data_IF_104820895388
#
_entry.id   IF_104820895388
#
_cell.length_a   1.000
_cell.length_b   1.000
_cell.length_c   1.000
_cell.angle_alpha   90.00
_cell.angle_beta   90.00
_cell.angle_gamma   90.00
#
_symmetry.space_group_name_H-M   'P 1'
#
loop_
_entity.id
_entity.type
_entity.pdbx_description
1 polymer ?
#
# COMPACT_ATOMS: atom_id res chain seq x y z
N UNK A 1 7.88 -19.57 48.51
CA UNK A 1 8.92 -21.26 47.70
C UNK A 1 8.76 -20.73 46.14
N UNK A 2 9.92 -20.18 45.95
CA UNK A 2 9.86 -20.33 44.63
C UNK A 2 11.07 -20.15 43.75
N UNK A 3 11.00 -21.32 42.65
CA UNK A 3 12.10 -21.89 42.52
C UNK A 3 12.74 -21.58 41.11
N UNK A 4 13.52 -21.18 41.39
CA UNK A 4 14.70 -20.48 40.41
C UNK A 4 15.83 -21.56 39.95
N UNK A 5 15.60 -22.00 38.53
CA UNK A 5 16.86 -22.40 37.83
C UNK A 5 17.31 -21.73 36.76
N UNK A 6 19.10 -21.92 36.50
CA UNK A 6 19.79 -21.00 36.33
C UNK A 6 20.77 -22.17 35.20
N UNK A 7 20.70 -22.09 34.11
CA UNK A 7 21.59 -22.90 33.36
C UNK A 7 22.01 -21.84 32.48
N UNK A 8 23.06 -21.41 31.97
CA UNK A 8 24.43 -21.51 32.17
C UNK A 8 25.56 -21.63 30.61
N UNK A 9 26.22 -20.79 30.34
CA UNK A 9 26.51 -19.88 29.48
C UNK A 9 27.81 -20.41 28.93
N UNK A 10 27.34 -20.91 27.42
CA UNK A 10 29.08 -21.78 26.76
C UNK A 10 29.19 -20.79 25.36
N UNK A 11 29.80 -20.27 25.52
CA UNK A 11 30.59 -19.39 24.40
C UNK A 11 31.27 -20.46 23.22
N UNK A 12 31.27 -19.98 21.82
CA UNK A 12 32.01 -20.78 21.20
C UNK A 12 32.74 -19.39 20.14
N UNK A 13 34.28 -19.69 20.80
CA UNK A 13 35.01 -18.40 20.14
C UNK A 13 35.74 -19.25 19.35
N UNK A 14 36.33 -19.27 17.33
CA UNK A 14 37.04 -19.35 16.94
C UNK A 14 38.39 -20.01 16.64
N UNK A 15 38.57 -20.37 15.92
CA UNK A 15 39.89 -20.68 14.72
C UNK A 15 39.47 -21.53 13.59
N UNK A 16 40.02 -21.07 12.41
CA UNK A 16 41.11 -21.65 11.67
C UNK A 16 41.51 -20.85 10.25
N UNK A 17 42.56 -20.62 10.36
CA UNK A 17 43.12 -19.57 9.55
C UNK A 17 44.66 -20.17 8.44
N UNK A 18 44.22 -20.30 6.96
CA UNK A 18 45.12 -20.07 6.24
C UNK A 18 44.95 -18.88 5.18
N UNK A 19 45.79 -18.19 4.60
CA UNK A 19 47.22 -18.09 4.77
C UNK A 19 48.11 -18.55 3.67
N UNK A 20 47.86 -17.69 2.41
CA UNK A 20 48.94 -17.15 1.63
C UNK A 20 49.40 -15.89 0.88
N UNK A 21 50.68 -15.53 1.57
CA UNK A 21 51.28 -14.28 1.58
C UNK A 21 51.62 -13.96 -0.01
N UNK A 22 52.04 -13.24 -0.70
CA UNK A 22 53.08 -12.94 -1.27
C UNK A 22 53.57 -11.74 -2.01
N UNK A 23 53.82 -10.65 -2.28
CA UNK A 23 53.96 -9.72 -2.72
C UNK A 23 54.44 -7.89 -1.99
N UNK A 24 55.79 -7.95 -1.93
CA UNK A 24 56.46 -6.91 -1.36
C UNK A 24 57.25 -6.08 -2.67
N UNK A 25 57.28 -5.20 -3.06
CA UNK A 25 57.58 -4.16 -1.94
C UNK A 25 57.38 -2.79 -2.72
N UNK A 26 58.67 -1.32 -1.80
CA UNK A 26 57.70 -0.03 -2.11
C UNK A 26 59.00 0.98 -3.16
N UNK A 27 58.91 1.57 -3.25
CA UNK A 27 60.08 2.91 -3.47
C UNK A 27 59.37 3.98 -3.34
N UNK A 28 60.17 5.04 -2.34
CA UNK A 28 59.32 6.10 -1.69
C UNK A 28 60.39 6.84 -2.74
N UNK A 29 60.17 8.30 -3.08
CA UNK A 29 61.30 9.47 -3.38
C UNK A 29 60.55 10.73 -4.30
N UNK A 30 60.32 11.40 -3.44
CA UNK A 30 59.94 12.55 -4.17
C UNK A 30 61.25 13.67 -5.11
N UNK A 31 61.01 14.58 -5.45
CA UNK A 31 61.46 15.66 -5.92
C UNK A 31 62.38 15.99 -7.39
N UNK A 32 62.33 17.10 -7.87
CA UNK A 32 62.73 18.34 -9.07
C UNK A 32 62.39 17.69 -10.42
N UNK A 33 61.70 18.62 -10.53
CA UNK A 33 61.64 19.84 -10.96
C UNK A 33 62.69 19.65 -12.43
N UNK A 34 62.21 20.75 -13.16
CA UNK A 34 62.78 21.28 -14.77
C UNK A 34 62.55 20.89 -16.14
N UNK A 35 62.45 20.61 -16.85
CA UNK A 35 62.92 20.79 -18.35
C UNK A 35 61.46 20.39 -19.22
N UNK A 36 60.68 20.99 -19.77
CA UNK A 36 60.49 21.87 -20.62
C UNK A 36 59.52 22.37 -21.76
N UNK A 37 59.43 22.97 -21.40
CA UNK A 37 58.55 23.80 -22.36
C UNK A 37 57.69 22.93 -23.68
N UNK A 38 56.59 23.07 -24.15
CA UNK A 38 55.49 23.34 -25.34
C UNK A 38 54.12 23.01 -24.72
N UNK A 39 53.20 23.77 -24.88
CA UNK A 39 52.69 25.37 -25.54
C UNK A 39 51.90 25.74 -25.17
N UNK A 40 52.16 27.24 -24.67
CA UNK A 40 51.14 27.96 -24.57
C UNK A 40 50.62 28.30 -25.70
N UNK A 41 49.35 29.44 -25.47
CA UNK A 41 48.82 30.03 -26.43
C UNK A 41 47.63 29.54 -27.04
N UNK A 42 46.44 29.36 -26.24
CA UNK A 42 45.01 29.89 -26.76
C UNK A 42 44.70 30.45 -25.08
N UNK A 43 44.81 31.22 -24.72
CA UNK A 43 44.27 31.38 -23.20
C UNK A 43 44.41 33.20 -23.10
N UNK A 44 43.91 33.86 -24.02
CA UNK A 44 43.80 35.19 -24.00
C UNK A 44 42.34 35.57 -23.13
N UNK A 45 42.61 35.54 -21.66
CA UNK A 45 41.33 36.39 -21.21
C UNK A 45 41.76 37.41 -20.92
N UNK A 46 40.08 37.66 -21.03
CA UNK A 46 39.65 39.18 -20.21
C UNK A 46 38.13 39.89 -20.51
N UNK A 47 36.71 38.93 -19.95
CA UNK A 47 36.49 39.95 -18.65
C UNK A 47 35.82 41.31 -19.36
N UNK A 48 34.36 41.17 -19.97
CA UNK A 48 33.24 41.72 -19.55
C UNK A 48 32.63 41.30 -20.15
N UNK A 49 31.57 41.21 -19.52
CA UNK A 49 29.88 41.20 -20.06
C UNK A 49 29.41 39.90 -19.55
N UNK A 50 29.51 38.90 -18.96
CA UNK A 50 28.51 37.86 -18.13
C UNK A 50 27.06 38.62 -18.62
N UNK A 51 26.02 37.73 -19.23
CA UNK A 51 25.08 37.52 -18.87
C UNK A 51 24.43 36.20 -19.82
N UNK A 52 24.66 34.92 -19.35
CA UNK A 52 24.40 33.75 -19.84
C UNK A 52 23.01 32.97 -18.84
N UNK A 53 21.91 34.07 -18.94
CA UNK A 53 20.71 34.35 -17.98
C UNK A 53 20.16 32.52 -18.55
N UNK A 54 20.69 31.77 -17.70
CA UNK A 54 20.01 30.03 -17.72
C UNK A 54 18.71 30.34 -16.62
N UNK A 55 17.68 30.79 -17.96
CA UNK A 55 16.43 30.36 -17.79
C UNK A 55 16.22 28.50 -17.61
N UNK A 56 16.64 28.31 -16.34
CA UNK A 56 15.78 27.38 -15.90
C UNK A 56 14.37 27.07 -15.59
N UNK A 57 13.21 27.06 -16.45
CA UNK A 57 12.03 26.90 -16.40
C UNK A 57 11.88 25.77 -15.14
N UNK A 58 11.51 26.73 -14.13
CA UNK A 58 11.11 25.26 -12.94
C UNK A 58 9.92 24.47 -13.59
N UNK A 59 10.26 23.78 -13.62
CA UNK A 59 9.00 22.58 -14.62
C UNK A 59 8.23 22.49 -13.11
N UNK A 60 7.46 23.18 -12.47
CA UNK A 60 6.43 22.75 -11.34
C UNK A 60 5.23 21.82 -12.07
N UNK A 61 5.96 20.61 -11.95
CA UNK A 61 4.76 19.20 -12.18
C UNK A 61 3.40 19.85 -11.01
N UNK A 62 2.68 19.61 -11.99
CA UNK A 62 1.12 20.06 -11.04
C UNK A 62 0.75 18.75 -9.93
N UNK A 63 1.27 19.13 -8.32
CA UNK A 63 0.82 17.92 -7.52
C UNK A 63 -0.87 17.72 -7.88
N UNK A 64 -1.10 16.30 -9.06
CA UNK A 64 -2.74 15.90 -8.78
C UNK A 64 -3.20 15.51 -7.00
N UNK A 65 -3.48 16.43 -6.81
CA UNK A 65 -4.28 15.82 -5.54
C UNK A 65 -4.93 14.79 -5.45
N UNK A 66 -4.80 13.86 -4.40
CA UNK A 66 -5.57 12.66 -4.25
C UNK A 66 -6.75 12.58 -4.10
N UNK A 67 -7.83 12.26 -4.91
CA UNK A 67 -9.56 12.25 -4.40
C UNK A 67 -9.22 12.08 -3.35
N UNK A 68 -10.49 12.59 -2.35
CA UNK A 68 -10.57 12.01 -0.98
C UNK A 68 -11.14 10.84 -0.61
N UNK A 69 -10.53 9.94 -0.02
CA UNK A 69 -10.80 8.20 0.12
C UNK A 69 -12.00 8.43 0.19
N UNK A 70 -12.98 9.29 0.71
CA UNK A 70 -14.43 9.11 0.82
C UNK A 70 -15.38 8.87 -0.33
N UNK A 71 -14.73 9.42 -1.64
CA UNK A 71 -15.10 9.68 -2.89
C UNK A 71 -14.38 8.96 -4.16
N UNK A 72 -13.44 8.29 -3.82
CA UNK A 72 -12.41 7.27 -4.25
C UNK A 72 -13.57 5.91 -4.75
N UNK A 73 -13.77 6.02 -6.37
CA UNK A 73 -14.87 5.05 -6.80
C UNK A 73 -14.47 3.94 -6.28
N UNK A 74 -12.93 3.07 -6.74
CA UNK A 74 -12.88 1.77 -6.25
C UNK A 74 -13.17 1.03 -5.17
N UNK A 75 -12.73 1.89 -3.85
CA UNK A 75 -12.96 1.91 -2.20
C UNK A 75 -14.56 2.35 -1.95
N UNK A 76 -14.72 2.78 -2.59
CA UNK A 76 -16.99 3.11 -2.75
C UNK A 76 -17.19 1.99 -3.19
N UNK A 77 -17.29 1.73 -4.41
CA UNK A 77 -17.66 0.57 -4.60
C UNK A 77 -17.51 -1.17 -4.02
N UNK A 78 -16.13 -1.42 -3.27
CA UNK A 78 -15.85 -2.90 -2.84
C UNK A 78 -16.66 -2.54 -1.55
N UNK A 79 -16.62 -1.74 -0.85
CA UNK A 79 -17.32 -0.88 0.31
C UNK A 79 -18.78 -1.48 -0.06
N UNK A 80 -19.39 -1.14 -0.54
CA UNK A 80 -20.54 -1.02 -1.14
C UNK A 80 -21.34 -2.62 -1.34
N UNK A 81 -20.55 -3.07 -2.21
CA UNK A 81 -20.73 -4.51 -2.26
C UNK A 81 -20.66 -5.34 -1.28
N UNK A 82 -19.73 -5.12 -0.21
CA UNK A 82 -19.45 -5.61 1.25
C UNK A 82 -20.68 -5.42 2.15
N UNK A 83 -20.92 -4.38 2.24
CA UNK A 83 -22.26 -4.02 2.98
C UNK A 83 -23.07 -4.62 2.31
N UNK A 84 -23.67 -4.33 1.05
CA UNK A 84 -24.72 -5.23 0.73
C UNK A 84 -24.67 -6.81 0.75
N UNK A 85 -23.30 -7.40 0.81
CA UNK A 85 -23.36 -8.93 1.51
C UNK A 85 -23.64 -9.09 2.70
N UNK A 86 -23.46 -8.21 3.33
CA UNK A 86 -23.58 -7.96 5.47
C UNK A 86 -24.90 -7.84 5.33
N UNK A 87 -25.82 -6.82 4.75
CA UNK A 87 -27.23 -7.05 4.51
C UNK A 87 -27.78 -8.55 4.39
N UNK A 88 -27.36 -8.86 3.12
CA UNK A 88 -28.18 -10.48 3.13
C UNK A 88 -27.76 -11.33 3.79
N UNK A 89 -26.73 -11.35 4.22
CA UNK A 89 -26.14 -12.09 5.42
C UNK A 89 -26.93 -12.22 6.84
N UNK A 90 -27.29 -11.43 6.55
CA UNK A 90 -27.72 -10.74 8.10
C UNK A 90 -29.78 -11.31 7.60
N UNK A 91 -30.29 -11.06 6.95
CA UNK A 91 -31.11 -10.62 6.67
C UNK A 91 -31.85 -12.11 6.13
N UNK A 92 -31.17 -13.22 5.63
CA UNK A 92 -31.26 -14.09 5.10
C UNK A 92 -30.78 -15.39 5.80
N UNK A 93 -31.55 -16.52 6.72
CA UNK A 93 -31.22 -17.38 7.55
C UNK A 93 -30.63 -18.67 6.55
N UNK A 94 -30.66 -18.39 4.83
CA UNK A 94 -29.96 -19.67 4.47
C UNK A 94 -28.85 -19.52 3.50
N UNK A 95 -28.33 -18.01 3.82
CA UNK A 95 -27.14 -17.60 3.31
C UNK A 95 -25.88 -17.67 4.79
N UNK A 96 -24.53 -17.29 4.67
CA UNK A 96 -23.69 -17.02 5.05
C UNK A 96 -22.96 -16.01 4.83
N UNK A 97 -22.30 -15.19 5.23
CA UNK A 97 -20.77 -14.56 5.23
C UNK A 97 -19.80 -15.66 5.14
N UNK A 98 -19.20 -15.54 3.92
CA UNK A 98 -17.57 -16.20 4.07
C UNK A 98 -16.39 -14.79 4.49
N UNK A 99 -16.59 -14.80 5.78
CA UNK A 99 -15.95 -14.04 6.80
C UNK A 99 -14.42 -13.71 6.29
N UNK A 100 -13.70 -15.02 6.25
CA UNK A 100 -12.18 -14.66 6.08
C UNK A 100 -12.18 -14.28 4.60
N UNK A 101 -12.93 -14.13 3.54
CA UNK A 101 -12.88 -13.53 2.18
C UNK A 101 -13.50 -12.07 2.17
N UNK A 102 -14.39 -11.66 2.64
CA UNK A 102 -14.44 -10.57 3.73
C UNK A 102 -13.17 -9.75 3.83
N UNK A 103 -12.51 -10.65 5.31
CA UNK A 103 -11.47 -10.36 5.73
C UNK A 103 -10.40 -9.75 4.31
N UNK A 104 -10.11 -11.33 3.37
CA UNK A 104 -9.49 -10.66 2.31
C UNK A 104 -9.37 -9.62 1.34
N UNK A 105 -11.04 -9.33 1.46
CA UNK A 105 -10.79 -7.98 0.47
C UNK A 105 -11.03 -6.68 1.34
N UNK A 106 -11.16 -6.79 2.48
CA UNK A 106 -10.87 -5.86 3.10
C UNK A 106 -9.29 -5.37 3.35
N UNK A 107 -8.78 -6.29 3.38
CA UNK A 107 -7.09 -6.24 2.80
C UNK A 107 -6.60 -5.73 2.03
N UNK A 108 -7.51 -6.47 1.00
CA UNK A 108 -6.56 -5.71 -0.46
C UNK A 108 -7.36 -4.41 -1.11
N UNK A 109 -8.60 -4.24 -0.24
CA UNK A 109 -8.55 -2.55 -0.39
C UNK A 109 -7.55 -1.73 0.13
N UNK A 110 -7.01 -1.94 1.64
CA UNK A 110 -6.27 -1.39 2.16
C UNK A 110 -5.29 -1.00 1.38
N UNK A 111 -4.86 -2.18 1.30
CA UNK A 111 -3.29 -2.04 0.75
C UNK A 111 -3.62 -1.57 -1.17
N UNK A 112 -4.57 -1.48 -1.66
CA UNK A 112 -4.81 -0.98 -2.55
C UNK A 112 -4.82 0.52 -2.58
N UNK A 113 -5.67 1.21 -1.42
CA UNK A 113 -5.82 2.84 -0.75
C UNK A 113 -4.63 2.82 -0.70
N UNK A 114 -3.16 2.47 0.10
CA UNK A 114 -1.52 2.79 0.33
C UNK A 114 -0.87 2.75 -0.62
N UNK A 115 -1.06 2.24 -2.07
CA UNK A 115 -0.72 2.16 -3.37
C UNK A 115 -1.21 3.03 -4.12
N UNK A 116 -2.34 4.16 -3.33
CA UNK A 116 -2.88 4.58 -4.24
C UNK A 116 -2.14 6.38 -3.56
N UNK A 117 -1.19 6.25 -2.39
CA UNK A 117 -0.68 7.20 -1.95
C UNK A 117 -1.61 7.73 -0.57
N UNK A 118 -2.71 7.44 0.09
CA UNK A 118 -3.03 7.40 1.22
C UNK A 118 -2.45 7.15 2.39
N UNK A 119 -2.51 7.88 3.35
CA UNK A 119 -1.47 7.87 5.20
C UNK A 119 -2.94 6.49 5.26
N UNK A 120 -1.81 5.83 5.74
CA UNK A 120 -2.34 4.90 6.29
C UNK A 120 -3.72 4.89 8.24
N UNK A 121 -3.06 6.37 8.69
CA UNK A 121 -3.95 7.19 9.48
C UNK A 121 -5.24 7.43 9.10
N UNK A 122 -5.36 7.94 8.17
CA UNK A 122 -6.12 8.77 6.89
C UNK A 122 -7.72 7.12 6.62
N UNK A 123 -6.57 6.17 6.12
CA UNK A 123 -7.46 4.47 5.36
C UNK A 123 -7.83 4.43 7.11
N UNK A 124 -7.29 4.22 7.94
CA UNK A 124 -7.93 3.98 9.10
C UNK A 124 -8.68 4.68 9.67
N UNK A 125 -8.81 6.28 9.76
CA UNK A 125 -10.19 6.93 10.22
C UNK A 125 -11.08 6.83 9.57
N UNK A 126 -11.24 6.59 7.90
CA UNK A 126 -12.45 6.16 7.52
C UNK A 126 -12.83 4.86 7.87
N UNK A 127 -12.33 4.00 7.62
CA UNK A 127 -12.51 2.78 7.82
C UNK A 127 -13.18 2.76 9.29
N UNK A 128 -12.70 3.45 10.33
CA UNK A 128 -13.50 3.18 11.69
C UNK A 128 -14.64 4.53 12.08
N UNK A 129 -14.40 5.41 10.96
CA UNK A 129 -15.84 6.12 11.12
C UNK A 129 -16.78 5.67 11.27
N UNK A 130 -17.93 5.97 12.42
CA UNK A 130 -19.67 5.36 12.32
C UNK A 130 -20.37 6.37 11.53
N UNK A 131 -19.65 7.57 10.90
CA UNK A 131 -20.92 8.26 9.94
C UNK A 131 -20.26 7.92 8.78
N UNK A 132 -19.52 7.22 8.17
CA UNK A 132 -19.21 6.71 6.79
C UNK A 132 -19.67 5.45 6.72
N UNK A 133 -19.50 4.50 7.84
CA UNK A 133 -20.02 3.40 7.90
C UNK A 133 -21.72 3.57 7.37
N UNK A 134 -22.47 4.05 8.08
CA UNK A 134 -23.77 4.61 8.10
C UNK A 134 -24.23 5.14 6.71
N UNK A 135 -23.74 5.52 5.88
CA UNK A 135 -23.69 6.16 4.92
C UNK A 135 -23.70 4.56 4.21
N UNK A 136 -22.51 3.76 3.63
CA UNK A 136 -23.12 2.45 2.99
C UNK A 136 -23.82 1.90 3.48
N UNK A 137 -24.33 1.87 4.72
CA UNK A 137 -25.11 1.30 5.32
C UNK A 137 -26.67 1.58 4.70
N UNK A 138 -26.96 2.62 4.56
CA UNK A 138 -28.17 3.06 3.73
C UNK A 138 -27.70 3.21 2.50
N UNK A 139 -26.76 3.08 1.52
CA UNK A 139 -26.63 2.98 0.55
C UNK A 139 -27.10 1.77 -0.07
N UNK A 140 -26.39 1.10 0.69
CA UNK A 140 -26.63 -0.65 0.56
C UNK A 140 -28.27 -1.29 0.85
N UNK A 141 -29.02 -0.53 1.71
CA UNK A 141 -30.57 -0.54 2.10
C UNK A 141 -31.36 -0.45 0.95
N UNK A 142 -30.33 1.09 0.45
CA UNK A 142 -31.51 1.64 -1.10
C UNK A 142 -31.14 0.32 -2.07
N UNK A 143 -29.90 0.35 -2.45
CA UNK A 143 -29.88 -0.57 -3.62
C UNK A 143 -30.55 -2.36 -3.30
N UNK A 144 -31.06 -2.46 -2.04
CA UNK A 144 -31.55 -3.61 -2.14
C UNK A 144 -33.08 -3.49 -1.86
N UNK A 145 -33.32 -2.47 -1.18
CA UNK A 145 -34.79 -1.78 -1.55
C UNK A 145 -35.16 -2.29 -3.07
N UNK A 146 -34.49 -1.19 -3.98
CA UNK A 146 -34.58 -1.27 -5.36
C UNK A 146 -34.73 -2.35 -6.18
N UNK A 147 -33.57 -3.56 -5.74
CA UNK A 147 -34.31 -5.16 -6.30
C UNK A 147 -35.38 -5.88 -4.92
N UNK A 148 -36.27 -5.30 -4.67
CA UNK A 148 -37.48 -5.83 -3.49
C UNK A 148 -36.92 -6.35 -2.53
N UNK A 149 -35.85 -6.25 -1.77
CA UNK A 149 -35.58 -6.61 -0.26
C UNK A 149 -35.94 -5.31 1.10
N UNK A 150 -36.90 -5.66 1.48
CA UNK A 150 -37.07 -4.39 2.34
C UNK A 150 -36.93 -4.86 3.48
N UNK A 151 -36.80 -4.71 4.63
CA UNK A 151 -36.83 -5.22 6.25
C UNK A 151 -38.20 -6.10 6.44
N UNK A 152 -37.90 -6.88 6.82
CA UNK A 152 -39.07 -8.09 7.21
C UNK A 152 -39.67 -9.10 5.97
N UNK A 153 -38.79 -8.86 4.72
CA UNK A 153 -38.96 -9.82 3.54
C UNK A 153 -37.42 -10.72 3.40
N UNK A 154 -37.07 -11.68 5.01
CA UNK A 154 -36.51 -12.63 4.24
C UNK A 154 -35.78 -13.30 2.74
N UNK A 155 -37.17 -13.93 2.19
CA UNK A 155 -37.37 -14.33 1.31
C UNK A 155 -36.75 -13.89 0.14
N UNK A 156 -36.55 -12.11 -0.04
CA UNK A 156 -36.35 -11.70 -1.24
C UNK A 156 -34.94 -11.00 -1.26
N UNK A 157 -34.16 -11.61 0.36
CA UNK A 157 -32.77 -11.43 0.61
C UNK A 157 -32.17 -12.29 0.55
N UNK A 158 -32.40 -13.52 0.83
CA UNK A 158 -32.22 -14.58 0.06
C UNK A 158 -32.58 -14.67 -1.66
N UNK A 159 -33.28 -14.79 -2.17
CA UNK A 159 -33.40 -14.86 -3.75
C UNK A 159 -32.22 -13.45 -4.37
N UNK A 160 -32.06 -12.83 -3.92
CA UNK A 160 -30.99 -11.80 -4.23
C UNK A 160 -29.63 -12.36 -4.10
N UNK A 161 -29.31 -12.41 -2.59
CA UNK A 161 -28.19 -13.51 -2.72
C UNK A 161 -27.89 -14.93 -3.20
N UNK A 162 -28.76 -15.85 -3.37
CA UNK A 162 -28.06 -16.84 -4.54
C UNK A 162 -28.65 -16.11 -6.06
N UNK A 163 -29.06 -15.21 -6.57
CA UNK A 163 -28.69 -14.49 -7.77
C UNK A 163 -27.51 -14.15 -7.82
N UNK A 164 -26.36 -13.25 -6.92
CA UNK A 164 -25.54 -12.86 -6.30
C UNK A 164 -24.15 -13.64 -6.55
N UNK A 165 -24.61 -14.96 -6.11
CA UNK A 165 -23.60 -16.19 -6.10
C UNK A 165 -23.69 -16.94 -7.59
N UNK A 166 -24.81 -17.41 -7.89
CA UNK A 166 -24.77 -17.53 -9.33
C UNK A 166 -23.93 -16.66 -10.29
N UNK A 167 -24.66 -15.40 -9.91
CA UNK A 167 -23.62 -14.42 -10.97
C UNK A 167 -22.06 -14.14 -10.78
N UNK A 168 -21.45 -14.81 -9.42
CA UNK A 168 -19.97 -15.04 -9.54
C UNK A 168 -19.56 -13.64 -8.68
N UNK A 169 -20.45 -12.21 -8.43
CA UNK A 169 -20.37 -11.17 -8.28
C UNK A 169 -19.19 -10.70 -7.04
N UNK A 170 -18.76 -9.69 -6.61
CA UNK A 170 -18.09 -9.53 -5.73
C UNK A 170 -19.13 -9.85 -4.27
N UNK A 171 -20.12 -9.31 -4.47
CA UNK A 171 -21.30 -10.14 -3.36
C UNK A 171 -21.35 -11.29 -3.11
N UNK A 172 -21.64 -12.13 -4.41
CA UNK A 172 -21.55 -13.81 -4.31
C UNK A 172 -20.33 -13.97 -3.87
N UNK A 173 -19.61 -13.48 -4.49
CA UNK A 173 -17.97 -14.07 -3.74
C UNK A 173 -17.82 -14.35 -2.48
N UNK A 174 -18.37 -13.42 -1.50
CA UNK A 174 -18.55 -13.15 0.23
C UNK A 174 -19.45 -13.92 0.83
N UNK A 175 -20.19 -14.52 0.06
CA UNK A 175 -21.24 -14.80 0.58
C UNK A 175 -21.26 -16.62 0.06
N UNK A 176 -22.29 -17.16 0.83
CA UNK A 176 -22.17 -18.63 0.29
C UNK A 176 -23.83 -19.61 0.52
N UNK A 177 -24.35 -19.84 0.23
CA UNK A 177 -25.60 -20.95 0.37
C UNK A 177 -25.36 -21.72 1.40
N UNK A 178 -25.79 -22.50 2.63
CA UNK A 178 -26.33 -23.17 3.61
C UNK A 178 -27.37 -24.33 2.82
N UNK A 179 -27.75 -24.43 1.64
CA UNK A 179 -29.09 -25.26 1.15
C UNK A 179 -28.36 -26.21 1.18
#
# INVERSE_FOLDING_TARGET
MTNAVSLGHKALKWALCHGISTGVGPISGARAAALMRLQDAAKEANMLRTFIIALTLAVTTPAFALVPINEEPVIHDKLLQGFIGDAIADNCPTIEARTLRALGELNNLRDYALEQGYKSNVVREFVTSKTEKAKFKAEAAEWLKAKGAEPGNPDAFCKIGEEEIAKESLVGYLLRSKK
#
